data_IF_053061507847
#
_entry.id   IF_053061507847
#
_cell.length_a   1.000
_cell.length_b   1.000
_cell.length_c   1.000
_cell.angle_alpha   90.00
_cell.angle_beta   90.00
_cell.angle_gamma   90.00
#
_symmetry.space_group_name_H-M   'P 1'
#
loop_
_entity.id
_entity.type
_entity.pdbx_description
1 polymer ?
#
# COMPACT_ATOMS: atom_id res chain seq x y z
N UNK A 1 7.11 -14.54 -30.28
CA UNK A 1 6.41 -14.61 -28.52
C UNK A 1 7.42 -13.39 -27.82
N UNK A 2 8.46 -14.06 -27.51
CA UNK A 2 9.50 -13.33 -26.98
C UNK A 2 9.51 -11.71 -27.26
N UNK A 3 9.03 -11.16 -28.52
CA UNK A 3 9.27 -9.92 -28.70
C UNK A 3 8.01 -8.92 -28.32
N UNK A 4 6.76 -9.81 -27.76
CA UNK A 4 5.83 -9.29 -27.42
C UNK A 4 5.39 -9.37 -26.11
N UNK A 5 6.02 -10.46 -25.28
CA UNK A 5 6.14 -10.94 -24.32
C UNK A 5 7.09 -9.29 -23.93
N UNK A 6 8.10 -9.10 -24.05
CA UNK A 6 9.35 -7.65 -23.97
C UNK A 6 8.44 -6.46 -24.16
N UNK A 7 7.62 -6.35 -25.44
CA UNK A 7 7.06 -5.16 -25.64
C UNK A 7 5.89 -5.02 -24.16
N UNK A 8 5.65 -6.12 -24.03
CA UNK A 8 4.42 -5.85 -22.87
C UNK A 8 5.20 -5.14 -21.29
N UNK A 9 6.20 -5.95 -21.54
CA UNK A 9 7.35 -5.74 -19.90
C UNK A 9 8.00 -4.56 -19.92
N UNK A 10 8.47 -3.85 -21.19
CA UNK A 10 9.34 -2.50 -21.25
C UNK A 10 8.07 -1.47 -21.72
N UNK A 11 6.87 -1.84 -21.64
CA UNK A 11 5.91 -0.65 -22.06
C UNK A 11 5.83 0.22 -20.53
N UNK A 12 6.19 1.94 -20.64
CA UNK A 12 5.90 2.65 -20.17
C UNK A 12 5.05 2.52 -18.80
N UNK A 13 3.73 2.01 -19.68
CA UNK A 13 3.05 1.80 -18.56
C UNK A 13 3.06 0.59 -17.67
N UNK A 14 3.61 -0.65 -18.34
CA UNK A 14 4.05 -1.56 -17.14
C UNK A 14 5.16 -1.47 -16.14
N UNK A 15 6.20 -0.60 -16.63
CA UNK A 15 7.25 0.16 -15.94
C UNK A 15 7.19 0.64 -14.89
N UNK A 16 6.16 1.67 -15.11
CA UNK A 16 5.99 2.76 -14.12
C UNK A 16 4.84 1.73 -13.35
N UNK A 17 3.88 0.70 -13.50
CA UNK A 17 3.10 -0.53 -12.66
C UNK A 17 3.77 -0.95 -11.94
N UNK A 18 5.33 -1.95 -12.54
CA UNK A 18 6.27 -2.34 -11.66
C UNK A 18 7.43 -1.61 -10.54
N UNK A 19 7.39 -0.44 -10.82
CA UNK A 19 7.72 0.71 -10.22
C UNK A 19 6.71 1.10 -9.11
N UNK A 20 5.69 0.86 -9.15
CA UNK A 20 4.19 1.25 -8.04
C UNK A 20 3.88 0.30 -7.44
N UNK A 21 5.14 0.59 -6.40
CA UNK A 21 4.99 -0.30 -5.22
C UNK A 21 3.10 -1.13 -4.68
N UNK A 22 2.65 0.22 -4.88
CA UNK A 22 1.42 0.21 -3.87
C UNK A 22 0.02 -0.70 -5.10
N UNK A 23 0.35 -0.41 -6.35
CA UNK A 23 -0.46 -1.29 -7.31
C UNK A 23 0.10 -2.16 -8.04
N UNK A 24 1.11 -2.92 -8.04
CA UNK A 24 1.70 -4.09 -7.39
C UNK A 24 1.34 -4.68 -6.58
N UNK A 25 1.15 -4.29 -4.97
CA UNK A 25 0.95 -5.22 -4.19
C UNK A 25 -0.67 -5.11 -4.49
N UNK A 26 -1.14 -4.01 -4.88
CA UNK A 26 -2.70 -4.54 -4.95
C UNK A 26 -3.29 -5.34 -6.27
N UNK A 27 -2.50 -5.17 -7.16
CA UNK A 27 -2.92 -6.57 -8.07
C UNK A 27 -2.64 -7.52 -7.88
N UNK A 28 -1.29 -7.87 -6.87
CA UNK A 28 -0.92 -9.16 -6.13
C UNK A 28 -1.96 -9.96 -5.49
N UNK A 29 -2.46 -8.93 -4.74
CA UNK A 29 -3.54 -9.36 -3.14
C UNK A 29 -4.78 -9.92 -4.15
N UNK A 30 -5.42 -8.90 -5.07
CA UNK A 30 -6.39 -9.61 -5.63
C UNK A 30 -6.36 -10.71 -6.61
N UNK A 31 -5.12 -10.79 -7.05
CA UNK A 31 -4.84 -12.30 -8.01
C UNK A 31 -4.48 -12.99 -6.84
N UNK A 32 -4.50 -13.17 -5.65
CA UNK A 32 -3.94 -14.28 -4.55
C UNK A 32 -5.30 -14.31 -4.05
N UNK A 33 -6.53 -13.56 -3.55
CA UNK A 33 -7.73 -13.63 -3.37
C UNK A 33 -8.81 -14.21 -4.28
N UNK A 34 -8.33 -14.18 -5.76
CA UNK A 34 -9.22 -15.26 -6.90
C UNK A 34 -8.85 -16.50 -6.86
N UNK A 35 -7.29 -16.15 -7.09
CA UNK A 35 -6.65 -17.03 -7.48
C UNK A 35 -6.80 -18.49 -6.87
N UNK A 36 -6.36 -18.73 -5.59
CA UNK A 36 -5.98 -19.28 -4.72
C UNK A 36 -7.34 -20.00 -4.37
N UNK A 37 -8.47 -19.41 -4.34
CA UNK A 37 -9.28 -20.44 -3.70
C UNK A 37 -9.65 -21.12 -5.03
N UNK A 38 -9.68 -20.40 -6.09
CA UNK A 38 -10.28 -21.03 -7.98
C UNK A 38 -9.02 -22.11 -7.72
N UNK A 39 -7.78 -22.15 -8.04
CA UNK A 39 -6.81 -23.27 -7.81
C UNK A 39 -7.29 -24.46 -6.53
N UNK A 40 -7.61 -24.22 -5.73
CA UNK A 40 -8.09 -25.28 -4.78
C UNK A 40 -9.31 -25.75 -5.11
N UNK A 41 -10.56 -24.94 -5.52
CA UNK A 41 -12.00 -25.31 -6.37
C UNK A 41 -11.49 -26.53 -7.14
N UNK A 42 -10.52 -25.91 -7.92
CA UNK A 42 -10.08 -26.92 -9.53
C UNK A 42 -9.06 -28.01 -8.92
N UNK A 43 -8.90 -28.60 -8.02
CA UNK A 43 -7.85 -29.42 -7.40
C UNK A 43 -8.82 -30.77 -7.42
N UNK A 44 -8.65 -31.78 -8.45
CA UNK A 44 -9.54 -32.58 -8.13
C UNK A 44 -9.08 -34.25 -7.32
N UNK A 45 -7.91 -33.76 -6.88
CA UNK A 45 -7.32 -35.10 -6.01
C UNK A 45 -8.07 -34.65 -4.78
N UNK A 46 -8.87 -34.26 -4.24
CA UNK A 46 -9.39 -33.56 -3.03
C UNK A 46 -10.64 -34.12 -3.06
N UNK A 47 -11.29 -34.53 -1.90
CA UNK A 47 -12.75 -34.40 -2.33
C UNK A 47 -13.52 -32.94 -1.98
N UNK A 48 -15.06 -33.03 -2.59
CA UNK A 48 -15.46 -31.83 -2.71
C UNK A 48 -15.73 -30.82 -1.76
N UNK A 49 -15.59 -31.49 -0.41
CA UNK A 49 -16.12 -30.71 0.94
C UNK A 49 -14.98 -30.21 1.42
N UNK A 50 -14.34 -30.99 1.76
CA UNK A 50 -12.35 -30.40 1.83
C UNK A 50 -12.35 -28.97 0.66
N UNK A 51 -12.60 -29.13 -0.27
CA UNK A 51 -11.95 -28.11 -1.30
C UNK A 51 -12.83 -26.82 -0.91
N UNK A 52 -13.96 -27.33 -1.14
CA UNK A 52 -14.62 -26.25 -0.41
C UNK A 52 -14.81 -25.26 1.02
N UNK A 53 -13.92 -26.08 1.99
CA UNK A 53 -13.82 -25.73 3.30
C UNK A 53 -12.03 -24.97 3.16
N UNK A 54 -11.03 -24.91 2.36
CA UNK A 54 -10.20 -24.89 1.63
C UNK A 54 -10.23 -23.77 1.06
N UNK A 55 -11.00 -23.63 0.00
CA UNK A 55 -11.22 -22.73 -0.85
C UNK A 55 -11.90 -21.36 0.40
N UNK A 56 -12.71 -21.31 0.89
CA UNK A 56 -13.93 -20.90 1.84
C UNK A 56 -12.45 -19.78 2.68
N UNK A 57 -11.93 -20.97 3.11
CA UNK A 57 -10.41 -20.48 4.25
C UNK A 57 -9.94 -19.36 3.80
N UNK A 58 -9.28 -20.15 2.69
CA UNK A 58 -8.26 -19.48 1.84
C UNK A 58 -8.86 -17.66 1.48
N UNK A 59 -10.28 -18.21 0.67
CA UNK A 59 -10.66 -16.59 0.53
C UNK A 59 -10.87 -15.68 1.03
N UNK A 60 -11.55 -16.40 2.66
CA UNK A 60 -11.43 -15.13 3.63
C UNK A 60 -10.21 -14.94 3.91
N UNK A 61 -9.52 -15.33 4.13
CA UNK A 61 -7.96 -14.90 4.62
C UNK A 61 -7.36 -14.11 3.94
N UNK A 62 -7.51 -14.26 2.42
CA UNK A 62 -7.02 -13.12 1.21
C UNK A 62 -7.82 -12.02 1.27
N UNK A 63 -9.60 -12.34 1.57
CA UNK A 63 -9.92 -10.71 1.72
C UNK A 63 -9.78 -10.02 3.29
N UNK A 64 -9.33 -10.99 4.28
CA UNK A 64 -8.69 -10.13 5.44
C UNK A 64 -7.20 -9.70 5.03
N UNK A 65 -6.64 -10.02 4.31
CA UNK A 65 -5.34 -9.45 3.91
C UNK A 65 -5.41 -8.45 3.36
N UNK A 66 -6.24 -8.11 2.05
CA UNK A 66 -6.97 -7.11 1.41
C UNK A 66 -7.22 -6.23 1.75
N UNK A 67 -8.56 -6.29 2.53
CA UNK A 67 -9.08 -5.18 3.77
C UNK A 67 -7.87 -4.53 4.27
N UNK A 68 -7.49 -5.52 5.55
CA UNK A 68 -6.40 -4.80 5.91
C UNK A 68 -4.95 -4.21 4.96
N UNK A 69 -5.08 -4.39 4.00
CA UNK A 69 -4.04 -3.55 2.96
C UNK A 69 -4.35 -2.27 2.78
N UNK A 70 -6.17 -2.59 2.23
CA UNK A 70 -6.84 -1.41 1.67
C UNK A 70 -7.00 -0.26 2.89
N UNK A 71 -6.99 -0.46 4.05
CA UNK A 71 -6.93 0.10 5.75
C UNK A 71 -5.81 0.95 6.05
N UNK A 72 -5.26 0.15 6.24
CA UNK A 72 -3.51 0.60 7.31
C UNK A 72 -2.90 1.38 6.28
N UNK A 73 -2.83 0.84 4.61
CA UNK A 73 -2.19 2.08 4.14
C UNK A 73 -2.35 3.67 3.91
N UNK A 74 -3.87 3.78 3.56
CA UNK A 74 -4.20 5.15 3.91
C UNK A 74 -4.09 5.72 5.20
N UNK A 75 -4.52 4.85 6.17
CA UNK A 75 -4.40 5.17 7.98
C UNK A 75 -3.21 5.44 8.40
N UNK A 76 -2.35 4.45 8.46
CA UNK A 76 -1.31 4.57 9.04
C UNK A 76 -0.37 4.99 8.46
N UNK A 77 0.01 4.26 7.30
CA UNK A 77 1.38 4.92 6.75
C UNK A 77 1.52 5.37 6.23
N UNK A 78 0.91 6.28 5.41
CA UNK A 78 0.36 7.40 4.43
C UNK A 78 0.65 8.73 5.77
N UNK A 79 0.32 8.79 6.87
CA UNK A 79 0.65 9.65 7.64
C UNK A 79 1.28 9.66 8.39
N UNK A 80 1.64 8.30 9.22
CA UNK A 80 3.33 8.28 10.14
C UNK A 80 4.28 7.62 9.48
N UNK A 81 3.64 6.59 8.59
CA UNK A 81 4.92 5.83 7.74
C UNK A 81 5.79 6.87 6.91
N UNK A 82 5.52 7.83 6.28
CA UNK A 82 5.87 8.69 4.79
C UNK A 82 6.72 10.13 6.43
N UNK A 83 6.37 10.06 7.22
CA UNK A 83 7.21 11.14 8.71
C UNK A 83 8.53 10.47 9.13
N UNK A 84 8.29 9.27 9.42
CA UNK A 84 9.47 8.89 10.09
C UNK A 84 10.25 8.19 8.60
N UNK A 85 9.75 7.61 7.26
CA UNK A 85 10.87 7.71 6.37
C UNK A 85 11.40 9.06 5.97
N UNK A 86 10.87 10.11 6.33
CA UNK A 86 10.99 11.42 5.64
C UNK A 86 12.46 11.85 6.90
N UNK A 87 11.87 11.43 8.18
CA UNK A 87 13.08 11.81 9.45
C UNK A 87 14.09 11.12 8.51
N UNK A 88 14.59 9.86 8.67
CA UNK A 88 15.74 8.74 7.80
C UNK A 88 16.27 9.83 6.94
N UNK A 89 15.64 9.88 6.17
CA UNK A 89 16.36 10.39 5.10
C UNK A 89 16.74 11.72 4.57
N UNK A 90 16.24 12.36 5.88
CA UNK A 90 16.63 14.04 5.85
C UNK A 90 17.88 14.36 6.65
N UNK A 91 18.50 13.53 7.33
CA UNK A 91 19.43 13.30 7.27
C UNK A 91 20.89 13.42 6.79
N UNK A 92 20.49 12.54 6.05
CA UNK A 92 21.43 12.69 4.81
C UNK A 92 21.06 14.17 3.22
N UNK A 93 19.50 14.07 2.96
CA UNK A 93 19.80 14.65 1.52
C UNK A 93 19.00 15.67 1.52
N UNK A 94 18.45 17.09 2.45
CA UNK A 94 18.17 18.02 2.34
C UNK A 94 16.74 18.47 2.30
N UNK A 95 15.88 17.15 2.62
CA UNK A 95 13.99 16.95 2.03
C UNK A 95 13.43 17.69 2.78
N UNK A 96 12.50 18.70 2.10
CA UNK A 96 11.78 19.06 2.69
C UNK A 96 10.73 18.83 3.80
N UNK A 97 10.43 19.57 4.55
CA UNK A 97 9.25 19.12 5.60
C UNK A 97 7.54 18.74 5.37
N UNK A 98 7.30 18.01 3.70
CA UNK A 98 6.21 17.91 3.57
C UNK A 98 5.34 17.04 4.54
N UNK A 99 4.32 17.43 4.91
CA UNK A 99 2.86 17.17 6.38
C UNK A 99 2.81 15.97 6.33
N UNK A 100 2.37 15.61 4.66
CA UNK A 100 2.27 13.98 4.62
C UNK A 100 2.72 13.39 3.05
N UNK A 101 2.23 12.46 2.84
CA UNK A 101 3.24 11.60 1.69
C UNK A 101 2.08 12.52 0.59
N UNK A 102 0.90 12.72 0.22
CA UNK A 102 -0.16 13.65 -0.14
C UNK A 102 0.61 14.95 -0.62
N UNK A 103 0.83 15.51 -0.02
CA UNK A 103 1.54 16.90 -0.26
C UNK A 103 2.61 16.50 -0.94
N UNK A 104 3.40 15.56 -0.30
CA UNK A 104 4.43 15.93 -1.34
C UNK A 104 4.86 14.72 -2.64
N UNK A 105 3.41 14.16 -2.88
CA UNK A 105 3.17 13.74 -4.22
C UNK A 105 2.22 14.29 -4.89
N UNK A 106 1.74 15.75 -4.42
CA UNK A 106 0.68 16.70 -5.22
C UNK A 106 2.06 17.45 -5.66
N UNK A 107 2.94 17.66 -5.13
CA UNK A 107 3.49 18.37 -5.20
C UNK A 107 4.84 18.07 -6.25
N UNK A 108 5.34 16.77 -6.08
CA UNK A 108 6.29 15.96 -7.64
C UNK A 108 4.96 16.07 -8.81
N UNK A 109 4.00 15.97 -8.97
CA UNK A 109 3.03 15.91 -9.92
C UNK A 109 3.05 17.30 -10.56
N UNK A 110 2.91 18.47 -10.19
CA UNK A 110 3.33 19.81 -10.25
C UNK A 110 4.55 20.41 -10.80
N UNK A 111 5.50 19.99 -10.01
CA UNK A 111 6.71 19.43 -10.27
C UNK A 111 7.20 19.13 -11.75
N UNK A 112 6.34 18.00 -12.11
CA UNK A 112 6.57 17.15 -13.36
C UNK A 112 5.85 18.01 -14.53
N UNK A 113 4.83 18.57 -13.94
CA UNK A 113 4.15 19.31 -15.36
C UNK A 113 4.51 20.21 -15.99
N UNK A 114 4.39 20.77 -16.83
CA UNK A 114 5.16 22.33 -17.62
C UNK A 114 4.70 23.62 -16.37
N UNK A 115 5.30 24.31 -16.59
CA UNK A 115 5.48 26.10 -15.61
C UNK A 115 3.97 26.34 -16.45
N UNK A 116 3.32 26.38 -17.36
CA UNK A 116 2.21 27.36 -17.80
C UNK A 116 1.17 26.48 -17.46
N UNK A 117 0.83 25.69 -16.68
CA UNK A 117 -0.39 24.14 -16.59
C UNK A 117 -0.25 24.52 -14.86
N UNK A 118 1.13 24.64 -14.31
CA UNK A 118 1.08 24.98 -12.93
C UNK A 118 -0.10 26.02 -12.08
N UNK A 119 0.05 27.35 -12.70
CA UNK A 119 -0.16 28.08 -11.72
C UNK A 119 -2.25 28.12 -11.60
N UNK A 120 -2.70 27.56 -12.52
CA UNK A 120 -4.12 27.12 -12.87
C UNK A 120 -4.82 26.08 -12.11
N UNK A 121 -3.50 25.00 -11.91
CA UNK A 121 -4.00 23.31 -11.33
C UNK A 121 -4.50 23.58 -10.34
N UNK A 122 -5.84 22.69 -10.17
CA UNK A 122 -6.33 22.38 -8.23
C UNK A 122 -5.35 22.36 -7.48
N UNK A 123 -4.18 21.35 -7.61
CA UNK A 123 -3.40 20.87 -7.04
C UNK A 123 -2.55 21.94 -6.20
N UNK A 124 -2.43 23.24 -6.79
CA UNK A 124 -1.38 24.31 -6.05
C UNK A 124 -2.30 24.97 -5.00
N UNK A 125 -3.72 24.30 -4.40
CA UNK A 125 -3.89 25.10 -3.38
C UNK A 125 -4.02 24.12 -2.01
N UNK A 126 -3.16 22.75 -2.60
CA UNK A 126 -2.80 21.86 -1.70
C UNK A 126 -1.45 21.85 -1.33
N UNK A 127 -0.75 22.37 -1.60
CA UNK A 127 0.70 22.82 -1.65
C UNK A 127 1.00 23.83 -0.37
N UNK A 128 1.45 23.54 1.08
CA UNK A 128 1.89 24.54 2.14
C UNK A 128 2.42 26.01 1.45
N UNK A 129 2.17 27.01 2.11
CA UNK A 129 2.38 28.00 1.37
C UNK A 129 3.85 28.77 2.46
N UNK A 130 3.95 27.57 3.06
CA UNK A 130 5.35 28.53 4.17
C UNK A 130 6.10 26.97 4.11
N UNK A 131 6.37 26.09 3.30
CA UNK A 131 7.00 25.29 3.26
C UNK A 131 8.33 25.78 2.42
N UNK A 132 9.03 25.22 2.94
CA UNK A 132 10.72 25.89 2.37
C UNK A 132 11.55 24.91 2.12
N UNK A 133 12.30 24.73 1.24
CA UNK A 133 13.03 23.88 0.93
C UNK A 133 14.38 23.29 2.52
N UNK A 134 15.03 24.54 2.79
CA UNK A 134 15.57 24.87 4.05
C UNK A 134 15.03 25.96 5.06
N UNK A 135 15.33 25.85 6.30
CA UNK A 135 14.64 26.69 7.08
C UNK A 135 15.38 28.21 6.59
N UNK A 136 16.23 28.46 5.72
CA UNK A 136 16.90 29.51 5.66
C UNK A 136 16.72 30.09 3.75
N UNK A 137 15.89 29.16 3.69
CA UNK A 137 15.59 29.62 1.96
C UNK A 137 14.71 30.75 1.82
N UNK A 138 15.00 32.18 0.99
CA UNK A 138 14.43 32.67 0.59
C UNK A 138 13.10 32.63 -0.29
N UNK A 139 12.58 31.77 -0.56
CA UNK A 139 11.15 31.34 -1.45
C UNK A 139 11.27 30.07 -0.87
N UNK A 140 9.64 29.97 -0.93
CA UNK A 140 9.08 28.73 -0.72
C UNK A 140 8.55 27.58 -1.83
N UNK A 141 8.23 26.42 -1.57
CA UNK A 141 8.11 25.72 -3.13
C UNK A 141 7.15 25.63 -3.88
N UNK A 142 6.18 26.75 -3.15
CA UNK A 142 5.10 26.92 -4.01
C UNK A 142 5.77 27.84 -5.14
N UNK A 143 6.13 29.04 -4.24
CA UNK A 143 6.91 29.67 -5.43
C UNK A 143 7.91 29.41 -6.29
N UNK A 144 8.93 28.45 -5.74
CA UNK A 144 9.29 27.32 -6.99
C UNK A 144 8.56 27.11 -8.13
N UNK A 145 8.02 26.14 -7.81
CA UNK A 145 6.82 25.80 -8.63
C UNK A 145 6.26 27.11 -9.91
N UNK A 146 6.08 28.02 -9.45
CA UNK A 146 5.37 28.99 -10.27
C UNK A 146 6.66 29.55 -10.93
N UNK A 147 7.78 29.81 -10.86
CA UNK A 147 8.91 30.56 -11.19
C UNK A 147 9.85 29.65 -12.25
N UNK A 148 10.32 28.82 -11.51
CA UNK A 148 11.52 27.33 -12.19
C UNK A 148 10.69 26.85 -13.19
N UNK A 149 11.29 26.78 -14.34
CA UNK A 149 10.93 25.73 -16.21
C UNK A 149 11.24 24.82 -14.86
N UNK A 150 12.24 23.99 -13.91
CA UNK A 150 12.43 22.84 -13.41
C UNK A 150 12.54 22.80 -12.34
N UNK A 151 11.62 22.93 -11.56
CA UNK A 151 11.56 22.59 -10.11
C UNK A 151 12.47 21.09 -9.33
N UNK A 152 13.03 21.00 -8.14
CA UNK A 152 13.29 20.27 -8.05
C UNK A 152 12.57 19.13 -7.59
N UNK A 153 12.20 17.54 -7.96
CA UNK A 153 11.26 16.80 -7.69
C UNK A 153 11.39 16.04 -6.65
N UNK A 154 13.11 15.86 -5.80
CA UNK A 154 13.19 15.49 -4.33
C UNK A 154 12.75 14.00 -4.37
N UNK A 155 13.89 13.06 -5.44
CA UNK A 155 13.14 11.81 -5.52
C UNK A 155 13.45 10.70 -4.82
N UNK A 156 14.43 11.37 -3.52
CA UNK A 156 14.81 10.96 -2.15
C UNK A 156 12.94 10.59 -1.70
N UNK A 157 12.41 11.81 -1.47
CA UNK A 157 10.84 11.48 -0.90
C UNK A 157 10.23 10.57 -1.98
N UNK A 158 10.32 10.40 -2.51
CA UNK A 158 9.54 9.56 -3.40
C UNK A 158 10.15 8.41 -3.02
N UNK A 159 11.49 7.68 -2.32
CA UNK A 159 12.09 6.79 -1.96
C UNK A 159 11.42 6.23 -0.46
N UNK A 160 10.88 7.77 0.01
CA UNK A 160 10.75 7.99 1.62
C UNK A 160 9.15 7.44 1.93
N UNK A 161 8.33 7.87 0.44
CA UNK A 161 6.72 7.08 0.21
C UNK A 161 6.56 6.09 -0.38
N UNK A 162 7.77 5.28 -0.85
CA UNK A 162 7.82 3.88 -0.96
C UNK A 162 8.45 2.88 -0.18
N UNK A 163 9.17 3.44 0.52
CA UNK A 163 9.59 2.28 1.65
C UNK A 163 8.74 2.80 2.94
N UNK A 164 7.74 3.48 2.95
CA UNK A 164 6.68 3.75 3.96
C UNK A 164 6.10 2.59 3.70
N UNK A 165 4.86 2.35 2.22
CA UNK A 165 4.19 1.55 1.36
C UNK A 165 4.52 0.04 1.67
N UNK A 166 6.02 -0.01 1.44
CA UNK A 166 6.80 -1.26 1.66
C UNK A 166 6.93 -1.95 3.14
N UNK A 167 7.31 -1.00 3.99
CA UNK A 167 6.91 -0.99 5.42
C UNK A 167 5.68 -1.51 5.97
N UNK A 168 4.86 -0.71 5.79
CA UNK A 168 3.37 -0.79 6.28
C UNK A 168 2.83 -2.07 5.38
N UNK A 169 3.50 -2.48 4.16
CA UNK A 169 2.44 -4.18 3.82
C UNK A 169 3.22 -5.23 4.78
N UNK A 170 4.24 -5.30 4.62
CA UNK A 170 5.21 -6.29 5.18
C UNK A 170 4.58 -6.36 6.96
N UNK A 171 4.15 -4.88 7.72
CA UNK A 171 3.84 -5.09 9.28
C UNK A 171 2.20 -5.51 9.14
N UNK A 172 1.70 -4.95 8.20
CA UNK A 172 0.33 -5.06 7.88
C UNK A 172 -0.28 -6.72 7.66
N UNK A 173 0.91 -6.63 6.89
CA UNK A 173 0.20 -8.53 6.34
C UNK A 173 1.12 -9.34 7.42
N UNK A 174 2.23 -9.37 7.66
CA UNK A 174 3.28 -10.46 8.50
C UNK A 174 2.21 -10.61 9.80
N UNK A 175 2.23 -9.25 10.90
CA UNK A 175 1.70 -9.20 12.12
C UNK A 175 0.36 -9.36 12.29
N UNK A 176 -0.48 -7.47 11.46
CA UNK A 176 -2.07 -7.70 11.86
C UNK A 176 -2.46 -8.92 11.22
N UNK A 177 -2.52 -9.21 10.26
CA UNK A 177 -3.51 -10.33 9.20
C UNK A 177 -3.06 -11.79 10.04
N UNK A 178 -2.47 -11.94 10.53
CA UNK A 178 -1.91 -13.03 11.22
C UNK A 178 -2.70 -12.92 12.53
N UNK A 179 -2.67 -12.14 13.11
CA UNK A 179 -3.55 -11.92 14.57
C UNK A 179 -4.73 -12.13 14.53
N UNK A 180 -4.99 -11.41 13.46
CA UNK A 180 -6.34 -10.65 13.12
C UNK A 180 -7.11 -12.07 12.50
N UNK A 181 -6.81 -12.65 11.28
CA UNK A 181 -7.15 -14.03 10.92
C UNK A 181 -7.89 -15.31 11.95
N UNK A 182 -6.62 -15.25 13.24
CA UNK A 182 -7.38 -16.37 14.24
C UNK A 182 -8.52 -15.89 14.94
N UNK A 183 -8.45 -14.70 14.95
CA UNK A 183 -9.80 -14.17 15.58
C UNK A 183 -11.60 -14.03 14.87
N UNK A 184 -10.65 -13.73 13.32
CA UNK A 184 -12.09 -13.11 12.83
C UNK A 184 -12.25 -14.24 11.60
N UNK A 185 -11.17 -15.27 11.55
CA UNK A 185 -11.85 -16.62 10.69
C UNK A 185 -12.71 -17.64 11.10
N UNK A 186 -12.30 -17.90 12.35
CA UNK A 186 -13.10 -19.27 12.57
C UNK A 186 -14.32 -18.55 13.24
N UNK A 187 -14.83 -17.42 13.53
CA UNK A 187 -16.32 -17.10 13.62
C UNK A 187 -17.09 -17.13 12.52
N UNK A 188 -16.57 -16.74 12.09
CA UNK A 188 -17.11 -17.09 10.34
C UNK A 188 -17.23 -18.16 9.64
N UNK A 189 -16.00 -18.90 9.88
CA UNK A 189 -16.13 -20.31 9.26
C UNK A 189 -17.27 -21.25 10.04
N UNK A 190 -17.54 -21.33 11.47
CA UNK A 190 -18.74 -21.28 12.23
C UNK A 190 -20.12 -20.70 11.72
N UNK A 191 -19.63 -19.60 11.75
CA UNK A 191 -20.98 -19.11 10.81
C UNK A 191 -21.96 -19.62 9.47
N UNK A 192 -20.65 -19.78 8.94
CA UNK A 192 -21.02 -20.84 7.04
C UNK A 192 -21.53 -22.24 7.32
N UNK A 193 -21.21 -22.78 8.60
CA UNK A 193 -21.60 -24.18 8.76
C UNK A 193 -20.11 -24.94 8.64
N UNK A 194 -18.88 -24.34 8.29
CA UNK A 194 -17.61 -25.55 7.97
C UNK A 194 -16.98 -25.84 8.66
N UNK A 195 -17.28 -25.86 10.23
CA UNK A 195 -17.38 -25.97 11.84
C UNK A 195 -18.32 -26.20 12.73
N UNK A 196 -18.68 -27.19 12.98
CA UNK A 196 -19.27 -27.59 14.37
C UNK A 196 -19.14 -26.95 15.63
N UNK A 197 -19.80 -26.39 16.24
CA UNK A 197 -19.47 -26.23 17.55
C UNK A 197 -19.24 -27.25 18.39
N UNK A 198 -17.78 -27.76 18.39
CA UNK A 198 -17.12 -28.52 19.83
C UNK A 198 -18.48 -28.53 21.21
N UNK A 199 -18.80 -29.72 21.42
CA UNK A 199 -19.85 -29.54 22.79
C UNK A 199 -18.68 -29.37 24.08
N UNK A 200 -17.28 -29.71 23.44
CA UNK A 200 -16.53 -30.30 24.53
C UNK A 200 -15.18 -29.26 24.61
N UNK A 201 -15.04 -27.45 24.78
CA UNK A 201 -14.34 -26.92 24.96
C UNK A 201 -14.56 -26.21 26.35
N UNK A 202 -15.12 -26.85 27.22
CA UNK A 202 -14.81 -25.84 28.97
C UNK A 202 -13.69 -25.78 29.01
N UNK A 203 -13.06 -24.36 29.23
CA UNK A 203 -12.03 -24.25 30.20
C UNK A 203 -11.20 -25.02 30.65
N UNK A 204 -9.66 -25.48 30.13
CA UNK A 204 -8.66 -25.68 30.74
C UNK A 204 -8.09 -24.26 31.21
N UNK A 205 -8.64 -23.52 31.73
CA UNK A 205 -8.06 -22.41 32.48
C UNK A 205 -8.52 -22.88 34.26
N UNK A 206 -7.62 -23.14 34.37
CA UNK A 206 -6.93 -23.51 35.84
C UNK A 206 -5.82 -23.63 36.36
N UNK A 207 -4.94 -23.76 35.82
CA UNK A 207 -3.36 -23.22 37.24
C UNK A 207 -2.75 -22.32 37.20
N UNK A 208 -3.72 -21.12 37.65
CA UNK A 208 -2.23 -20.29 38.55
C UNK A 208 -3.02 -19.81 39.74
#
# INVERSE_FOLDING_TARGET
MIDKVANILTNPSFVNLAQNTKACVTIESVFKATGRPAFIMMDTNVDKDTRKYAATKEGLYQLLCLGIYLTMIPLVFKKYGFKISQKILKKEKCIPDFKNADEYLNYLKLASMPKKERAGHKLMKTISETLKETPDAKTTLKENLLTLEHPNKYKEAKGAVELSYLAGTVIGLALIASEISNLILHPIMRGLGFEKKNPGSKHLDKKM
#
